data_IF_215073581265
#
_entry.id   IF_215073581265
#
_cell.length_a   1.000
_cell.length_b   1.000
_cell.length_c   1.000
_cell.angle_alpha   90.00
_cell.angle_beta   90.00
_cell.angle_gamma   90.00
#
_symmetry.space_group_name_H-M   'P 1'
#
loop_
_entity.id
_entity.type
_entity.pdbx_description
1 polymer ?
#
# COMPACT_ATOMS: atom_id res chain seq x y z
N UNK A 1 -24.04 4.98 11.82
CA UNK A 1 -23.34 6.19 11.34
C UNK A 1 -23.20 6.65 13.19
N UNK A 2 -23.22 7.12 13.62
CA UNK A 2 -22.93 7.86 15.16
C UNK A 2 -22.09 6.98 16.05
N UNK A 3 -22.26 6.04 16.35
CA UNK A 3 -21.96 4.51 16.57
C UNK A 3 -20.28 4.76 15.94
N UNK A 4 -20.26 4.26 15.05
CA UNK A 4 -19.26 4.22 13.80
C UNK A 4 -18.41 5.27 14.23
N UNK A 5 -18.58 6.76 14.39
CA UNK A 5 -17.63 7.75 14.59
C UNK A 5 -17.60 7.50 15.96
N UNK A 6 -17.75 7.18 16.91
CA UNK A 6 -17.50 7.26 18.06
C UNK A 6 -16.28 6.02 18.34
N UNK A 7 -16.33 5.37 17.29
CA UNK A 7 -15.61 4.23 17.81
C UNK A 7 -14.47 4.62 17.16
N UNK A 8 -14.03 5.19 16.25
CA UNK A 8 -12.96 5.71 15.18
C UNK A 8 -12.60 6.67 16.01
N UNK A 9 -13.33 7.60 16.65
CA UNK A 9 -12.52 8.65 17.37
C UNK A 9 -11.82 8.28 18.65
N UNK A 10 -11.98 6.65 19.37
CA UNK A 10 -11.87 6.44 20.93
C UNK A 10 -10.13 5.77 20.22
N UNK A 11 -10.29 5.39 19.05
CA UNK A 11 -8.98 4.91 18.28
C UNK A 11 -8.03 5.58 17.73
N UNK A 12 -8.48 6.35 17.63
CA UNK A 12 -7.51 7.84 17.28
C UNK A 12 -7.08 8.26 18.69
N UNK A 13 -7.73 8.54 19.64
CA UNK A 13 -7.38 9.09 21.29
C UNK A 13 -6.09 8.38 21.55
N UNK A 14 -6.48 6.53 21.89
CA UNK A 14 -6.08 5.80 22.66
C UNK A 14 -4.66 5.64 21.40
N UNK A 15 -4.71 5.58 20.64
CA UNK A 15 -3.01 5.98 19.52
C UNK A 15 -2.29 6.78 20.05
N UNK A 16 -3.32 8.15 20.19
CA UNK A 16 -2.01 9.65 20.50
C UNK A 16 -1.85 9.51 22.36
N UNK A 17 -2.62 8.71 22.47
CA UNK A 17 -2.40 8.49 24.16
C UNK A 17 -0.79 7.94 24.20
N UNK A 18 -1.42 6.60 23.39
CA UNK A 18 -0.23 5.49 23.82
C UNK A 18 1.43 6.03 23.13
N UNK A 19 1.01 7.10 21.69
CA UNK A 19 2.58 7.71 21.53
C UNK A 19 2.79 8.91 22.59
N UNK A 20 1.83 9.83 23.37
CA UNK A 20 2.61 10.77 24.33
C UNK A 20 3.09 10.03 25.76
N UNK A 21 2.23 8.80 25.79
CA UNK A 21 2.93 7.90 26.71
C UNK A 21 4.70 7.84 27.09
N UNK A 22 4.42 7.10 25.33
CA UNK A 22 5.99 6.97 24.45
C UNK A 22 6.90 7.92 24.84
N UNK A 23 6.10 9.11 24.17
CA UNK A 23 7.56 10.22 24.72
C UNK A 23 8.14 10.46 25.82
N UNK A 24 6.92 10.87 26.97
CA UNK A 24 6.76 11.46 28.82
C UNK A 24 7.95 9.93 29.22
N UNK A 25 7.53 8.68 28.77
CA UNK A 25 8.85 7.66 29.72
C UNK A 25 9.89 7.56 28.95
N UNK A 26 10.20 8.17 27.80
CA UNK A 26 11.81 8.30 26.94
C UNK A 26 12.77 8.70 27.95
N UNK A 27 13.45 8.77 28.43
CA UNK A 27 14.62 9.32 28.69
C UNK A 27 15.94 10.26 27.69
N UNK A 28 14.87 11.08 27.06
CA UNK A 28 15.59 11.68 26.16
C UNK A 28 16.13 12.98 26.72
N UNK A 29 17.72 13.42 26.61
CA UNK A 29 18.35 14.36 26.62
C UNK A 29 17.89 15.05 25.42
N UNK A 30 17.59 15.93 25.20
CA UNK A 30 17.45 16.88 24.34
C UNK A 30 18.70 17.73 23.70
N UNK A 31 19.72 17.82 24.49
CA UNK A 31 21.28 18.35 24.45
C UNK A 31 22.22 17.39 24.32
N UNK A 32 22.22 16.37 23.73
CA UNK A 32 23.38 15.45 23.76
C UNK A 32 23.44 15.71 22.34
N UNK A 33 24.61 16.35 22.12
CA UNK A 33 25.42 16.32 20.00
C UNK A 33 25.63 15.34 19.81
N UNK A 34 26.11 14.47 20.68
CA UNK A 34 26.61 12.75 19.83
C UNK A 34 25.04 11.95 19.63
N UNK A 35 24.20 12.63 19.88
CA UNK A 35 22.63 12.19 19.33
C UNK A 35 22.39 12.83 18.13
N UNK A 36 23.34 14.04 18.05
CA UNK A 36 22.37 14.65 16.93
C UNK A 36 23.45 14.62 15.57
N UNK A 37 24.69 13.52 15.75
CA UNK A 37 25.74 13.16 14.85
C UNK A 37 25.29 12.08 14.15
N UNK A 38 25.72 11.58 13.00
CA UNK A 38 25.63 10.61 12.16
C UNK A 38 26.58 9.50 12.73
N UNK A 39 25.85 8.40 13.16
CA UNK A 39 26.45 7.15 13.95
C UNK A 39 27.96 6.52 13.34
N UNK A 40 28.61 6.45 14.24
CA UNK A 40 30.26 6.53 14.21
C UNK A 40 30.86 5.97 13.51
N UNK A 41 29.85 5.28 11.80
CA UNK A 41 30.33 4.46 10.49
C UNK A 41 31.19 5.84 9.94
N UNK A 42 31.37 7.13 10.28
CA UNK A 42 31.76 8.26 9.95
C UNK A 42 31.60 8.71 8.49
N UNK A 43 30.43 8.05 7.75
CA UNK A 43 30.11 8.47 6.39
C UNK A 43 28.98 9.53 7.17
N UNK A 44 29.09 10.90 6.36
CA UNK A 44 28.30 11.93 6.68
C UNK A 44 27.17 11.21 5.59
N UNK A 45 25.71 11.61 5.72
CA UNK A 45 24.84 10.68 4.41
C UNK A 45 25.43 11.86 3.30
N UNK A 46 25.66 10.84 2.37
CA UNK A 46 26.57 11.59 1.20
C UNK A 46 24.60 11.42 0.69
N UNK A 47 24.13 12.44 0.58
CA UNK A 47 23.22 13.10 -0.09
C UNK A 47 23.13 13.15 -1.48
N UNK A 48 23.24 11.53 -1.95
CA UNK A 48 23.52 11.52 -3.20
C UNK A 48 21.47 11.94 -3.52
N UNK A 49 20.92 13.30 -4.03
CA UNK A 49 19.55 13.39 -4.63
C UNK A 49 19.24 12.67 -5.61
N UNK A 50 20.51 12.16 -6.40
CA UNK A 50 19.97 11.28 -7.12
C UNK A 50 20.50 9.69 -7.14
N UNK A 51 20.19 9.18 -5.92
CA UNK A 51 20.31 7.71 -5.57
C UNK A 51 19.84 7.03 -7.07
N UNK A 52 20.40 6.16 -7.59
CA UNK A 52 19.68 5.30 -8.79
C UNK A 52 18.53 4.60 -7.72
N UNK A 53 17.47 5.00 -8.71
CA UNK A 53 16.35 4.37 -8.25
C UNK A 53 16.39 2.85 -9.28
N UNK A 54 15.84 1.70 -8.42
CA UNK A 54 15.43 0.92 -8.94
C UNK A 54 14.17 0.22 -9.62
N UNK A 55 13.81 0.42 -11.25
CA UNK A 55 12.32 0.46 -11.98
C UNK A 55 11.87 -0.52 -11.61
N UNK A 56 12.25 -1.75 -10.85
CA UNK A 56 11.53 -2.64 -10.57
C UNK A 56 10.36 -2.33 -9.73
N UNK A 57 11.10 -1.56 -8.62
CA UNK A 57 10.32 -1.04 -7.40
C UNK A 57 8.67 0.23 -8.22
N UNK A 58 9.47 0.92 -9.26
CA UNK A 58 8.58 1.36 -10.00
C UNK A 58 7.30 0.83 -10.62
N UNK A 59 7.96 -0.03 -11.23
CA UNK A 59 7.07 -1.67 -11.97
C UNK A 59 5.84 -1.60 -11.11
N UNK A 60 6.89 -2.42 -10.05
CA UNK A 60 5.67 -3.01 -9.31
C UNK A 60 4.81 -1.59 -8.84
N UNK A 61 4.60 -1.01 -8.17
CA UNK A 61 3.87 0.23 -8.39
C UNK A 61 2.93 1.13 -9.19
N UNK A 62 3.59 0.92 -10.28
CA UNK A 62 2.37 1.07 -11.62
C UNK A 62 1.97 -0.14 -12.11
N UNK A 63 1.87 -1.70 -11.94
CA UNK A 63 1.02 -2.82 -11.86
C UNK A 63 0.51 -3.03 -10.80
N UNK A 64 0.43 -2.59 -9.31
CA UNK A 64 0.06 -2.24 -8.40
C UNK A 64 -1.89 -1.14 -8.65
N UNK A 65 -1.36 0.37 -8.83
CA UNK A 65 -2.25 0.84 -9.59
C UNK A 65 -3.49 0.31 -10.49
N UNK A 66 -2.53 0.25 -11.14
CA UNK A 66 -3.83 -0.51 -12.57
C UNK A 66 -4.45 -1.76 -11.71
N UNK A 67 -4.08 -2.91 -11.07
CA UNK A 67 -4.92 -4.55 -10.72
C UNK A 67 -5.93 -3.45 -9.18
N UNK A 68 -5.39 -1.97 -8.58
CA UNK A 68 -6.29 -1.51 -8.07
C UNK A 68 -7.36 -0.97 -8.24
N UNK A 69 -7.52 -0.33 -9.59
CA UNK A 69 -8.53 -0.16 -10.82
C UNK A 69 -9.33 -0.89 -11.38
N UNK A 70 -8.83 -1.90 -11.49
CA UNK A 70 -9.40 -3.01 -11.78
C UNK A 70 -10.58 -4.30 -10.72
N UNK A 71 -9.58 -3.93 -9.76
CA UNK A 71 -10.46 -4.73 -8.54
C UNK A 71 -11.67 -3.77 -8.27
N UNK A 72 -11.46 -2.24 -8.30
CA UNK A 72 -12.68 -1.22 -8.28
C UNK A 72 -13.70 -1.69 -9.32
N UNK A 73 -13.65 -1.94 -10.20
CA UNK A 73 -14.48 -2.15 -11.39
C UNK A 73 -14.98 -3.34 -11.12
N UNK A 74 -14.47 -4.70 -10.41
CA UNK A 74 -15.51 -5.74 -10.00
C UNK A 74 -16.80 -5.72 -8.98
N UNK A 75 -16.12 -4.59 -8.21
CA UNK A 75 -16.86 -4.32 -7.15
C UNK A 75 -18.70 -4.19 -7.24
N UNK A 76 -18.84 -3.17 -8.15
CA UNK A 76 -20.41 -3.02 -8.93
C UNK A 76 -21.08 -4.60 -9.83
N UNK A 77 -19.70 -5.16 -10.52
CA UNK A 77 -20.00 -6.90 -11.09
C UNK A 77 -20.56 -7.37 -9.92
N UNK A 78 -19.85 -8.02 -8.52
CA UNK A 78 -21.00 -8.82 -7.56
C UNK A 78 -21.92 -8.23 -7.24
N UNK A 79 -22.34 -6.47 -7.02
CA UNK A 79 -23.42 -6.74 -6.59
C UNK A 79 -24.73 -6.56 -7.94
N UNK A 80 -24.77 -6.81 -9.09
CA UNK A 80 -25.53 -6.90 -9.88
C UNK A 80 -25.74 -8.35 -10.19
N UNK A 81 -24.75 -9.13 -10.07
CA UNK A 81 -24.89 -10.96 -10.12
C UNK A 81 -25.96 -11.05 -8.83
N UNK A 82 -25.98 -10.68 -7.75
CA UNK A 82 -26.95 -11.09 -6.78
C UNK A 82 -28.11 -10.18 -7.14
N UNK A 83 -28.38 -9.14 -7.50
CA UNK A 83 -29.75 -8.26 -7.63
C UNK A 83 -30.66 -8.86 -8.81
N UNK A 84 -29.95 -9.21 -9.82
CA UNK A 84 -30.52 -9.35 -11.09
C UNK A 84 -30.48 -10.68 -10.98
N UNK A 85 -31.87 -11.62 -12.20
CA UNK A 85 -32.26 -12.98 -12.08
C UNK A 85 -32.17 -12.97 -13.62
N UNK A 86 -30.85 -12.53 -14.17
CA UNK A 86 -30.70 -12.60 -15.66
C UNK A 86 -28.99 -13.27 -15.57
N UNK A 87 -28.77 -13.77 -16.59
CA UNK A 87 -27.48 -14.82 -16.51
C UNK A 87 -26.55 -13.78 -17.34
N UNK A 88 -26.71 -12.41 -18.29
CA UNK A 88 -26.26 -11.52 -18.48
C UNK A 88 -25.14 -10.85 -17.57
N UNK A 89 -25.20 -10.35 -16.72
CA UNK A 89 -23.95 -10.30 -15.85
C UNK A 89 -22.86 -10.88 -15.14
N UNK A 90 -23.34 -12.27 -15.29
CA UNK A 90 -22.34 -13.42 -14.73
C UNK A 90 -21.22 -13.70 -15.86
N UNK A 91 -22.32 -13.62 -16.99
CA UNK A 91 -21.91 -14.28 -18.15
C UNK A 91 -20.02 -12.64 -18.47
N UNK A 92 -20.69 -11.51 -18.26
CA UNK A 92 -19.71 -10.73 -18.36
C UNK A 92 -19.08 -10.11 -17.45
N UNK A 93 -19.06 -10.66 -15.93
CA UNK A 93 -17.97 -10.76 -14.91
C UNK A 93 -17.10 -12.17 -15.51
N UNK A 94 -17.38 -13.10 -15.32
CA UNK A 94 -16.49 -14.59 -16.14
C UNK A 94 -15.66 -13.69 -17.20
N UNK A 95 -16.13 -13.40 -18.61
CA UNK A 95 -15.33 -12.55 -19.28
C UNK A 95 -14.47 -11.51 -18.64
N UNK A 96 -14.85 -10.77 -18.35
CA UNK A 96 -14.00 -9.37 -17.21
C UNK A 96 -12.62 -10.43 -16.48
N UNK A 97 -13.17 -11.04 -15.68
CA UNK A 97 -11.67 -12.18 -15.03
C UNK A 97 -10.90 -12.62 -15.87
N UNK A 98 -11.41 -13.16 -16.98
CA UNK A 98 -10.73 -14.01 -18.33
C UNK A 98 -9.69 -12.83 -18.42
N UNK A 99 -9.77 -11.99 -19.12
CA UNK A 99 -9.13 -10.82 -19.82
C UNK A 99 -8.04 -10.02 -18.47
N UNK A 100 -8.58 -10.57 -17.09
CA UNK A 100 -7.60 -9.73 -16.09
C UNK A 100 -6.55 -10.84 -15.82
N UNK A 101 -7.14 -12.24 -15.70
CA UNK A 101 -5.90 -13.23 -15.82
C UNK A 101 -5.02 -13.15 -17.20
N UNK A 102 -5.44 -12.60 -18.22
CA UNK A 102 -4.70 -12.57 -19.25
C UNK A 102 -3.30 -11.80 -19.52
N UNK A 103 -3.58 -11.10 -19.05
CA UNK A 103 -3.05 -9.39 -18.67
C UNK A 103 -2.27 -9.48 -17.17
N UNK A 104 -2.46 -10.77 -16.62
CA UNK A 104 -1.49 -10.93 -15.23
C UNK A 104 -0.38 -12.51 -15.83
N UNK A 105 -0.66 -12.66 -16.83
CA UNK A 105 -0.29 -13.54 -17.18
C UNK A 105 0.78 -12.78 -18.37
N UNK A 106 0.78 -12.28 -19.31
CA UNK A 106 1.65 -11.92 -19.60
C UNK A 106 2.91 -10.66 -19.39
N UNK A 107 2.14 -10.25 -18.01
CA UNK A 107 3.52 -9.21 -17.16
C UNK A 107 4.62 -10.53 -16.56
N UNK A 108 3.70 -11.74 -16.41
CA UNK A 108 4.25 -12.94 -15.64
C UNK A 108 5.92 -12.73 -16.73
N UNK A 109 4.97 -13.42 -17.96
CA UNK A 109 5.86 -13.78 -19.24
C UNK A 109 7.03 -12.41 -19.32
N UNK A 110 6.43 -11.42 -19.19
CA UNK A 110 7.91 -10.25 -19.40
C UNK A 110 8.66 -10.40 -18.38
N UNK A 111 8.51 -11.04 -17.02
CA UNK A 111 9.42 -10.90 -16.28
C UNK A 111 9.54 -9.31 -15.21
N UNK A 112 8.54 -8.78 -15.18
CA UNK A 112 8.19 -7.83 -14.57
C UNK A 112 8.23 -8.02 -12.88
N UNK A 113 7.36 -9.06 -12.52
CA UNK A 113 7.76 -10.13 -10.95
C UNK A 113 8.44 -10.71 -10.69
N UNK A 114 9.62 -10.88 -11.70
CA UNK A 114 10.81 -11.56 -11.26
C UNK A 114 11.38 -10.84 -10.06
N UNK A 115 11.46 -11.07 -8.97
CA UNK A 115 12.37 -10.71 -7.87
C UNK A 115 14.33 -10.85 -7.99
N UNK A 116 14.22 -12.17 -8.14
CA UNK A 116 15.41 -12.82 -8.06
C UNK A 116 16.32 -13.03 -9.03
N UNK A 117 17.65 -12.05 -9.49
CA UNK A 117 18.47 -12.40 -10.24
C UNK A 117 19.57 -12.26 -9.33
#
# INVERSE_FOLDING_TARGET
MLTFMFYTTILIFINILLLILGLTINKRSYKDREKNTPFECGFDPSIYTRAPFSMRFFLLAVIFLIFDVEIILLMPLTMNIMNSNTHWPLTSSIFFLIILLMGLFHEWNQGSLNWLK
#
